data_IF_406974633620
#
_entry.id   IF_406974633620
#
_cell.length_a   1.000
_cell.length_b   1.000
_cell.length_c   1.000
_cell.angle_alpha   90.00
_cell.angle_beta   90.00
_cell.angle_gamma   90.00
#
_symmetry.space_group_name_H-M   'P 1'
#
loop_
_entity.id
_entity.type
_entity.pdbx_description
1 polymer ?
#
# COMPACT_ATOMS: atom_id res chain seq x y z
N UNK A 1 -2.79 -19.64 13.77
CA UNK A 1 -1.33 -19.50 13.62
C UNK A 1 -1.30 -17.45 12.83
N UNK A 2 -0.76 -16.86 14.36
CA UNK A 2 -0.52 -15.46 13.58
C UNK A 2 0.00 -14.93 12.74
N UNK A 3 1.32 -15.90 12.36
CA UNK A 3 2.37 -16.04 11.62
C UNK A 3 1.48 -16.07 10.30
N UNK A 4 0.44 -16.81 9.67
CA UNK A 4 -0.90 -16.81 8.53
C UNK A 4 -1.10 -15.54 8.31
N UNK A 5 -1.63 -14.45 9.65
CA UNK A 5 -2.09 -13.19 9.63
C UNK A 5 -1.20 -12.66 9.12
N UNK A 6 0.04 -12.18 9.30
CA UNK A 6 1.15 -11.43 9.13
C UNK A 6 1.25 -11.43 7.61
N UNK A 7 1.68 -13.08 7.14
CA UNK A 7 2.30 -13.03 5.48
C UNK A 7 0.77 -12.27 4.96
N UNK A 8 -0.70 -12.84 5.49
CA UNK A 8 -1.49 -12.36 4.42
C UNK A 8 -1.84 -11.18 4.41
N UNK A 9 -1.77 -9.86 5.32
CA UNK A 9 -1.65 -8.79 5.37
C UNK A 9 -0.22 -8.18 4.75
N UNK A 10 1.01 -8.69 4.68
CA UNK A 10 1.88 -8.68 3.92
C UNK A 10 1.75 -8.55 2.13
N UNK A 11 0.98 -9.44 1.81
CA UNK A 11 0.66 -9.63 0.34
C UNK A 11 -0.48 -8.48 0.40
N UNK A 12 -1.37 -8.24 1.05
CA UNK A 12 -2.51 -7.40 0.63
C UNK A 12 -1.62 -5.78 0.31
N UNK A 13 -0.44 -5.92 1.49
CA UNK A 13 -0.04 -4.56 1.19
C UNK A 13 0.67 -4.10 0.18
N UNK A 14 1.05 -5.31 -0.44
CA UNK A 14 2.04 -5.37 -1.98
C UNK A 14 0.46 -5.07 -2.88
N UNK A 15 -0.66 -5.58 -3.07
CA UNK A 15 -1.42 -5.54 -3.75
C UNK A 15 -1.90 -4.06 -3.84
N UNK A 16 -2.31 -3.31 -2.44
CA UNK A 16 -2.32 -1.85 -2.42
C UNK A 16 -1.55 -1.09 -3.07
N UNK A 17 -0.59 -1.64 -2.85
CA UNK A 17 0.44 -0.35 -3.62
C UNK A 17 0.67 -1.03 -4.99
N UNK A 18 0.22 -2.13 -5.88
CA UNK A 18 -0.23 -2.46 -7.13
C UNK A 18 -1.49 -1.28 -7.71
N UNK A 19 -2.32 -1.59 -7.32
CA UNK A 19 -3.34 -0.64 -7.19
C UNK A 19 -3.23 0.83 -7.22
N UNK A 20 -2.33 1.68 -6.33
CA UNK A 20 -2.04 2.75 -5.95
C UNK A 20 -1.32 3.21 -7.21
N UNK A 21 -0.29 2.80 -7.89
CA UNK A 21 0.70 2.42 -8.83
C UNK A 21 -0.37 2.90 -10.17
N UNK A 22 -1.43 1.94 -10.24
CA UNK A 22 -2.64 2.05 -11.43
C UNK A 22 -3.29 3.24 -11.13
N UNK A 23 -3.91 3.45 -10.15
CA UNK A 23 -4.54 5.08 -10.18
C UNK A 23 -3.83 6.03 -10.96
N UNK A 24 -2.26 6.05 -10.15
CA UNK A 24 -1.56 7.32 -10.75
C UNK A 24 -1.06 7.17 -11.73
N UNK A 25 -0.73 5.81 -12.90
CA UNK A 25 -0.70 5.50 -13.81
C UNK A 25 -1.86 6.50 -15.12
N UNK A 26 -3.30 6.24 -14.55
CA UNK A 26 -4.57 6.26 -15.59
C UNK A 26 -5.06 7.33 -15.04
N UNK A 27 -5.37 7.86 -14.23
CA UNK A 27 -6.20 8.75 -13.96
C UNK A 27 -5.72 10.21 -14.33
N UNK A 28 -4.78 11.17 -14.75
CA UNK A 28 -4.26 12.15 -15.36
C UNK A 28 -5.09 12.99 -15.43
N UNK A 29 -4.76 13.17 -13.16
CA UNK A 29 -5.83 14.49 -12.59
C UNK A 29 -4.51 14.77 -11.68
N UNK A 30 -4.39 15.71 -11.53
CA UNK A 30 -3.32 16.21 -10.60
C UNK A 30 -3.87 15.92 -9.11
N UNK A 31 -5.41 16.15 -8.74
CA UNK A 31 -5.77 16.45 -7.81
C UNK A 31 -5.83 14.69 -7.07
N UNK A 32 -5.60 14.15 -8.02
CA UNK A 32 -5.78 12.48 -7.80
C UNK A 32 -4.03 12.03 -7.73
N UNK A 33 -3.29 12.74 -8.46
CA UNK A 33 -1.55 12.46 -8.01
C UNK A 33 -1.44 12.75 -6.95
N UNK A 34 -2.06 13.87 -6.79
CA UNK A 34 -1.83 14.10 -5.20
C UNK A 34 -1.69 13.18 -3.66
N UNK A 35 -3.50 12.60 -3.69
CA UNK A 35 -4.21 11.73 -3.36
C UNK A 35 -3.30 10.28 -3.32
N UNK A 36 -2.56 10.20 -4.47
CA UNK A 36 -1.70 8.82 -4.64
C UNK A 36 -0.67 9.09 -3.81
N UNK A 37 0.17 10.17 -3.77
CA UNK A 37 1.50 10.52 -2.94
C UNK A 37 1.04 10.43 -1.71
N UNK A 38 -0.30 10.54 -1.21
CA UNK A 38 -0.57 9.99 0.19
C UNK A 38 -1.03 8.97 0.40
N UNK A 39 -1.71 8.14 -0.41
CA UNK A 39 -2.02 6.52 -0.39
C UNK A 39 -0.86 6.04 -0.34
N UNK A 40 0.10 6.55 -1.23
CA UNK A 40 1.79 5.56 -1.08
C UNK A 40 2.62 5.48 0.20
N UNK A 41 2.32 6.68 0.55
CA UNK A 41 3.18 7.50 2.26
C UNK A 41 2.20 6.15 3.26
N UNK A 42 0.60 6.11 2.95
CA UNK A 42 0.10 5.02 4.32
C UNK A 42 0.60 3.66 3.58
N UNK A 43 0.59 3.37 2.60
CA UNK A 43 1.22 1.59 2.24
C UNK A 43 2.40 1.54 2.75
N UNK A 44 3.18 2.58 2.71
CA UNK A 44 4.28 2.08 3.31
C UNK A 44 4.80 2.05 4.62
N UNK A 45 4.22 2.69 5.62
CA UNK A 45 4.02 3.12 7.16
C UNK A 45 3.12 1.61 7.55
N UNK A 46 2.26 1.12 6.80
CA UNK A 46 1.26 -0.51 6.97
C UNK A 46 2.49 -1.66 6.88
N UNK A 47 3.65 -0.92 5.95
CA UNK A 47 5.18 -1.95 5.30
C UNK A 47 5.86 -2.42 6.36
N UNK A 48 6.00 -0.77 6.85
CA UNK A 48 6.68 -0.76 8.35
C UNK A 48 6.36 -1.45 9.32
N UNK A 49 5.45 -1.27 10.18
CA UNK A 49 4.20 -2.01 11.22
C UNK A 49 4.38 -3.56 10.65
N UNK A 50 4.00 -4.21 9.78
CA UNK A 50 4.21 -5.54 9.42
C UNK A 50 5.42 -5.82 9.56
N UNK A 51 6.58 -5.15 9.03
CA UNK A 51 7.70 -5.70 9.62
C UNK A 51 8.78 -5.46 10.56
N UNK A 52 8.16 -4.87 11.48
CA UNK A 52 8.30 -4.54 12.65
C UNK A 52 7.85 -5.37 14.07
N UNK A 53 6.61 -5.86 13.54
CA UNK A 53 5.76 -7.06 14.09
C UNK A 53 6.10 -8.54 13.79
N UNK A 54 6.91 -8.95 12.86
CA UNK A 54 7.88 -10.27 13.13
C UNK A 54 8.97 -10.44 13.81
#
# INVERSE_FOLDING_TARGET
DEKSLGRKLEFLSQEMFREVNTIGAKANNVEIAHCVVEMKGAVEKMREILQNVE
#
